data_IF_286512016763
#
_entry.id   IF_286512016763
#
_cell.length_a   1.000
_cell.length_b   1.000
_cell.length_c   1.000
_cell.angle_alpha   90.00
_cell.angle_beta   90.00
_cell.angle_gamma   90.00
#
_symmetry.space_group_name_H-M   'P 1'
#
loop_
_entity.id
_entity.type
_entity.pdbx_description
1 polymer ?
#
# COMPACT_ATOMS: atom_id res chain seq x y z
N UNK A 1 0.13 -11.98 59.67
CA UNK A 1 1.25 -11.35 59.28
C UNK A 1 2.19 -12.12 58.33
N UNK A 2 1.82 -11.24 56.81
CA UNK A 2 2.41 -11.61 55.74
C UNK A 2 3.89 -11.58 55.69
N UNK A 3 4.79 -13.05 55.88
CA UNK A 3 6.04 -12.96 55.03
C UNK A 3 6.65 -12.17 54.42
N UNK A 4 7.03 -10.74 54.31
CA UNK A 4 7.42 -10.35 53.12
C UNK A 4 7.93 -10.80 51.77
N UNK A 5 7.72 -10.60 50.52
CA UNK A 5 8.51 -11.67 49.49
C UNK A 5 9.86 -11.15 49.48
N UNK A 6 10.91 -12.24 49.65
CA UNK A 6 12.05 -12.09 49.32
C UNK A 6 12.62 -11.42 47.88
N UNK A 7 13.40 -10.09 47.89
CA UNK A 7 13.88 -9.46 47.09
C UNK A 7 14.90 -10.46 46.31
N UNK A 8 14.68 -11.64 45.58
CA UNK A 8 15.20 -12.22 44.40
C UNK A 8 16.17 -11.03 43.20
N UNK A 9 17.42 -11.08 43.32
CA UNK A 9 18.15 -10.51 42.21
C UNK A 9 18.47 -11.92 41.06
N UNK A 10 18.38 -11.10 39.95
CA UNK A 10 18.09 -12.34 38.95
C UNK A 10 19.86 -11.77 38.73
N UNK A 11 20.59 -12.62 38.36
CA UNK A 11 22.22 -12.23 38.09
C UNK A 11 22.68 -11.96 36.85
N UNK A 12 21.67 -12.65 35.96
CA UNK A 12 21.76 -11.89 34.16
C UNK A 12 21.32 -11.13 33.31
N UNK A 13 19.97 -10.52 34.70
CA UNK A 13 19.90 -9.19 34.16
C UNK A 13 20.71 -7.90 34.59
N UNK A 14 21.20 -7.24 33.35
CA UNK A 14 21.86 -6.14 33.81
C UNK A 14 20.98 -5.01 34.05
N UNK A 15 20.73 -4.70 35.03
CA UNK A 15 19.57 -3.69 35.86
C UNK A 15 20.38 -2.21 35.25
N UNK A 16 21.83 -2.02 35.19
CA UNK A 16 22.02 -0.54 34.86
C UNK A 16 22.09 -1.13 33.16
N UNK A 17 21.99 -1.64 32.36
CA UNK A 17 22.07 -1.55 30.58
C UNK A 17 20.42 -1.57 30.73
N UNK A 18 19.71 -2.17 31.25
CA UNK A 18 17.83 -2.42 31.25
C UNK A 18 17.38 -0.74 31.54
N UNK A 19 17.71 0.24 32.46
CA UNK A 19 17.34 1.17 32.48
C UNK A 19 18.56 2.28 31.36
N UNK A 20 19.26 1.81 30.97
CA UNK A 20 19.66 2.80 29.64
C UNK A 20 18.87 2.91 28.77
N UNK A 21 18.56 1.19 28.35
CA UNK A 21 17.34 1.17 27.35
C UNK A 21 16.22 1.86 27.43
N UNK A 22 15.25 1.51 28.77
CA UNK A 22 14.19 2.48 28.95
C UNK A 22 14.16 3.82 29.39
N UNK A 23 15.51 4.31 29.32
CA UNK A 23 15.61 5.66 29.25
C UNK A 23 15.92 6.51 27.65
N UNK A 24 16.32 5.85 26.91
CA UNK A 24 16.23 5.53 25.48
C UNK A 24 15.15 6.79 25.15
N UNK A 25 15.61 8.08 24.51
CA UNK A 25 14.51 8.79 23.62
C UNK A 25 13.89 7.71 22.57
N UNK A 26 12.93 7.92 22.29
CA UNK A 26 12.10 7.64 20.76
C UNK A 26 12.08 8.27 19.65
N UNK A 27 12.82 8.31 19.03
CA UNK A 27 13.18 9.11 17.76
C UNK A 27 12.29 8.95 16.61
N UNK A 28 11.22 10.19 16.34
CA UNK A 28 10.22 10.04 15.60
C UNK A 28 10.56 10.78 14.56
N UNK A 29 10.43 10.31 13.21
CA UNK A 29 11.06 10.25 11.80
C UNK A 29 9.49 11.42 11.27
N UNK A 30 8.39 11.36 11.35
CA UNK A 30 7.47 11.70 10.39
C UNK A 30 7.39 13.05 11.58
N UNK A 31 6.93 14.05 10.45
CA UNK A 31 6.72 15.31 11.23
C UNK A 31 5.17 15.52 11.79
N UNK A 32 4.67 14.91 11.01
CA UNK A 32 2.78 15.53 11.73
C UNK A 32 2.82 14.59 12.83
N UNK A 33 3.60 12.97 12.83
CA UNK A 33 3.56 12.31 14.64
C UNK A 33 4.04 12.99 15.57
N UNK A 34 5.69 13.71 15.05
CA UNK A 34 6.39 14.38 15.83
C UNK A 34 5.89 15.26 16.60
N UNK A 35 4.76 16.22 15.83
CA UNK A 35 4.23 17.55 16.67
C UNK A 35 3.43 17.42 17.50
N UNK A 36 3.14 15.85 17.37
CA UNK A 36 1.67 15.48 18.34
C UNK A 36 2.36 14.44 19.19
N UNK A 37 3.44 14.08 19.97
CA UNK A 37 4.33 13.09 20.53
C UNK A 37 4.81 13.63 21.52
N UNK A 38 4.23 13.29 22.94
CA UNK A 38 4.69 13.83 24.42
C UNK A 38 5.91 12.76 24.52
N UNK A 39 6.78 13.21 25.26
CA UNK A 39 7.93 12.75 25.24
C UNK A 39 7.92 12.37 27.14
N UNK A 40 6.79 12.85 27.83
CA UNK A 40 6.30 12.45 29.36
C UNK A 40 5.52 11.36 29.24
N UNK A 41 4.95 10.86 28.15
CA UNK A 41 3.92 9.78 27.89
C UNK A 41 4.83 8.51 27.80
N UNK A 42 4.29 7.57 28.08
CA UNK A 42 4.79 6.08 27.12
C UNK A 42 4.42 5.59 25.85
N UNK A 43 5.00 5.25 24.81
CA UNK A 43 4.29 4.99 23.67
C UNK A 43 2.90 4.34 23.29
N UNK A 44 2.21 3.52 24.32
CA UNK A 44 1.96 2.77 24.11
C UNK A 44 0.07 4.08 24.75
N UNK A 45 0.69 4.94 25.35
CA UNK A 45 -0.10 6.11 25.62
C UNK A 45 -0.56 7.33 24.71
N UNK A 46 0.93 7.42 24.18
CA UNK A 46 0.93 8.97 23.07
C UNK A 46 -0.11 7.99 21.59
N UNK A 47 0.11 6.44 21.21
CA UNK A 47 -0.24 5.71 20.23
C UNK A 47 -1.95 6.17 20.41
N UNK A 48 -2.20 5.54 21.60
CA UNK A 48 -3.72 6.01 22.05
C UNK A 48 -4.32 7.34 21.73
N UNK A 49 -3.27 8.69 22.39
CA UNK A 49 -4.07 9.60 22.63
C UNK A 49 -3.84 10.34 20.96
N UNK A 50 -2.86 10.11 20.05
CA UNK A 50 -3.24 10.55 18.73
C UNK A 50 -4.13 9.80 17.52
N UNK A 51 -4.78 9.01 18.57
CA UNK A 51 -5.64 7.88 17.37
C UNK A 51 -5.12 6.79 16.91
N UNK A 52 -3.92 6.36 17.23
CA UNK A 52 -3.50 4.95 16.07
C UNK A 52 -3.10 3.57 17.48
N UNK A 53 -3.03 2.87 16.73
CA UNK A 53 -2.53 1.55 17.56
C UNK A 53 -1.46 1.33 17.46
N UNK A 54 -0.77 1.07 18.67
CA UNK A 54 0.54 0.71 19.24
C UNK A 54 0.87 -0.62 18.73
N UNK A 55 -0.06 -1.91 18.64
CA UNK A 55 0.48 -2.82 18.81
C UNK A 55 -0.93 -3.69 17.60
N UNK A 56 -0.82 -3.83 16.30
CA UNK A 56 -1.91 -4.15 15.59
C UNK A 56 -2.19 -5.15 15.63
N UNK A 57 -1.18 -6.62 15.97
CA UNK A 57 -1.59 -7.74 15.87
C UNK A 57 -2.76 -7.81 17.62
N UNK A 58 -1.85 -6.91 18.52
CA UNK A 58 -3.37 -7.49 19.46
C UNK A 58 -4.46 -6.57 19.26
N UNK A 59 -4.56 -5.51 18.48
CA UNK A 59 -5.55 -4.76 18.27
C UNK A 59 -6.58 -5.34 17.46
N UNK A 60 -6.34 -6.25 15.89
CA UNK A 60 -6.78 -7.09 14.93
C UNK A 60 -7.61 -8.30 16.16
N UNK A 61 -7.08 -8.76 16.64
CA UNK A 61 -7.07 -10.10 17.02
C UNK A 61 -8.47 -9.94 18.46
N UNK A 62 -8.34 -8.49 19.34
CA UNK A 62 -9.24 -8.10 20.08
C UNK A 62 -10.73 -7.53 19.40
N UNK A 63 -10.68 -7.45 17.63
CA UNK A 63 -12.01 -6.99 17.15
C UNK A 63 -13.44 -8.16 17.06
N UNK A 64 -12.08 -9.65 17.19
CA UNK A 64 -13.05 -10.54 16.98
C UNK A 64 -14.53 -10.76 18.02
N UNK A 65 -14.10 -9.71 19.11
CA UNK A 65 -14.81 -9.58 20.71
C UNK A 65 -16.34 -7.82 20.40
N UNK A 66 -17.46 -8.32 20.52
CA UNK A 66 -18.13 -7.62 20.36
C UNK A 66 -17.36 -6.13 20.80
N UNK A 67 -16.79 -5.09 19.60
CA UNK A 67 -16.56 -4.21 19.41
C UNK A 67 -17.81 -3.22 19.94
N UNK A 68 -17.72 -2.44 20.99
CA UNK A 68 -18.32 -1.43 21.66
C UNK A 68 -18.90 -0.13 20.61
N UNK A 69 -19.57 0.62 20.06
CA UNK A 69 -20.00 0.94 18.98
C UNK A 69 -19.88 2.34 19.19
N UNK A 70 -19.02 2.92 19.97
CA UNK A 70 -18.23 4.31 20.65
C UNK A 70 -17.82 5.06 19.18
N UNK A 71 -18.17 6.27 18.81
CA UNK A 71 -17.99 7.11 17.46
C UNK A 71 -16.94 7.61 18.02
N UNK A 72 -15.85 7.21 17.71
CA UNK A 72 -14.35 7.62 17.55
C UNK A 72 -14.04 8.73 16.88
N UNK A 73 -14.43 9.86 16.98
CA UNK A 73 -14.19 11.10 16.21
C UNK A 73 -12.22 11.10 16.07
N UNK A 74 -12.39 10.91 14.75
CA UNK A 74 -11.02 11.28 14.41
C UNK A 74 -10.31 12.08 14.62
N UNK A 75 -9.01 11.81 15.86
CA UNK A 75 -8.01 13.12 15.81
C UNK A 75 -7.87 13.64 14.34
N UNK A 76 -7.24 15.35 15.01
CA UNK A 76 -6.49 16.01 14.39
C UNK A 76 -5.45 15.27 13.63
N UNK A 77 -4.69 15.05 14.06
CA UNK A 77 -3.24 14.49 13.89
C UNK A 77 -3.77 13.18 12.89
N UNK A 78 -4.64 12.44 12.95
CA UNK A 78 -5.20 11.35 12.16
C UNK A 78 -6.10 11.61 10.61
N UNK A 79 -6.41 13.03 10.49
CA UNK A 79 -7.07 13.97 9.70
C UNK A 79 -5.87 14.26 8.62
N UNK A 80 -4.96 14.99 9.58
CA UNK A 80 -3.66 15.37 8.75
C UNK A 80 -2.10 14.27 8.18
N UNK A 81 -2.73 13.36 8.43
CA UNK A 81 -1.85 11.27 8.05
C UNK A 81 -2.72 11.11 6.97
N UNK A 82 -4.11 11.04 7.19
CA UNK A 82 -5.07 10.97 5.86
C UNK A 82 -5.23 12.24 4.66
N UNK A 83 -4.62 13.22 5.11
CA UNK A 83 -4.66 14.48 4.11
C UNK A 83 -3.68 14.12 3.36
N UNK A 84 -2.16 13.77 3.76
CA UNK A 84 -0.65 13.40 3.55
C UNK A 84 -0.93 12.57 2.81
N UNK A 85 -1.50 11.68 3.01
CA UNK A 85 -1.64 10.47 2.13
C UNK A 85 -2.48 10.44 0.68
N UNK A 86 -3.45 10.96 0.73
CA UNK A 86 -4.08 11.76 -0.64
C UNK A 86 -3.69 12.52 -1.27
N UNK A 87 -2.43 13.64 -0.92
CA UNK A 87 -2.32 14.18 -1.67
C UNK A 87 -0.86 13.91 -2.48
N UNK A 88 -0.82 12.48 -2.16
CA UNK A 88 0.51 11.89 -2.90
C UNK A 88 0.49 11.83 -4.39
N UNK A 89 1.65 12.37 -5.24
CA UNK A 89 1.56 12.27 -6.24
C UNK A 89 1.84 10.86 -6.63
N UNK A 90 0.38 9.77 -7.51
CA UNK A 90 0.86 8.19 -7.81
C UNK A 90 1.67 9.07 -9.28
N UNK A 91 2.46 8.10 -9.53
CA UNK A 91 3.39 8.00 -10.21
C UNK A 91 2.32 7.20 -11.58
N UNK A 92 2.49 8.12 -13.07
CA UNK A 92 1.49 6.79 -13.82
C UNK A 92 2.75 5.98 -14.34
N UNK A 93 2.69 4.67 -14.47
CA UNK A 93 3.43 3.38 -14.57
C UNK A 93 3.97 3.27 -16.67
N UNK A 94 5.09 3.52 -16.45
CA UNK A 94 5.48 3.68 -17.97
C UNK A 94 5.23 2.04 -18.80
N UNK A 95 4.96 2.50 -19.76
CA UNK A 95 4.67 0.96 -20.87
C UNK A 95 5.24 1.43 -22.15
N UNK A 96 6.19 0.46 -22.24
CA UNK A 96 7.16 0.43 -23.66
C UNK A 96 6.37 0.71 -24.94
N UNK A 97 6.48 1.07 -25.87
CA UNK A 97 6.03 1.07 -27.21
C UNK A 97 5.19 -0.71 -27.61
N UNK A 98 6.24 -1.32 -28.23
CA UNK A 98 5.95 -2.39 -28.17
C UNK A 98 4.89 -3.04 -27.50
N UNK A 99 4.73 -3.28 -26.02
CA UNK A 99 3.95 -3.37 -24.77
C UNK A 99 2.32 -3.01 -25.47
N UNK A 100 2.78 -1.67 -25.82
CA UNK A 100 1.13 -0.58 -26.11
C UNK A 100 0.49 -0.92 -27.17
N UNK A 101 1.68 -1.48 -28.31
CA UNK A 101 1.05 -1.74 -29.55
C UNK A 101 0.70 -3.14 -29.64
N UNK A 102 1.21 -4.02 -28.36
CA UNK A 102 0.43 -5.34 -28.45
C UNK A 102 -0.70 -5.61 -27.89
N UNK A 103 -0.87 -4.87 -26.94
CA UNK A 103 -2.30 -4.35 -25.72
C UNK A 103 -3.50 -3.86 -27.29
N UNK A 104 -2.78 -2.78 -28.00
CA UNK A 104 -4.06 -2.44 -28.92
C UNK A 104 -4.57 -3.64 -29.80
N UNK A 105 -3.28 -4.41 -30.36
CA UNK A 105 -3.81 -5.31 -31.86
C UNK A 105 -4.42 -6.77 -30.58
N UNK A 106 -4.49 -6.86 -29.72
CA UNK A 106 -4.82 -7.89 -28.99
C UNK A 106 -6.09 -7.27 -28.73
N UNK A 107 -6.86 -6.14 -28.19
CA UNK A 107 -8.23 -6.03 -28.09
C UNK A 107 -8.69 -5.36 -29.08
N UNK A 108 -8.31 -5.15 -30.01
CA UNK A 108 -8.94 -4.96 -31.47
C UNK A 108 -9.42 -6.28 -32.05
N UNK A 109 -8.55 -7.42 -32.30
CA UNK A 109 -8.92 -8.38 -32.85
C UNK A 109 -9.58 -9.64 -31.85
N UNK A 110 -9.43 -9.71 -30.66
CA UNK A 110 -10.17 -10.82 -29.91
C UNK A 110 -10.79 -10.09 -28.60
N UNK A 111 -10.62 -9.14 -28.60
CA UNK A 111 -11.88 -8.08 -27.62
C UNK A 111 -11.37 -8.77 -25.82
N UNK A 112 -12.25 -9.35 -25.74
CA UNK A 112 -12.47 -9.96 -23.96
C UNK A 112 -12.08 -11.26 -24.16
N UNK A 113 -11.87 -12.45 -24.77
CA UNK A 113 -11.13 -13.44 -25.24
C UNK A 113 -9.62 -13.34 -24.71
N UNK A 114 -9.23 -13.76 -24.13
CA UNK A 114 -7.87 -13.64 -23.39
C UNK A 114 -6.97 -15.04 -23.85
N UNK A 115 -8.18 -16.20 -23.79
CA UNK A 115 -7.27 -17.30 -23.79
C UNK A 115 -6.80 -17.48 -25.22
N UNK A 116 -7.82 -16.56 -26.25
CA UNK A 116 -7.39 -16.54 -27.67
C UNK A 116 -6.39 -15.91 -28.10
N UNK A 117 -5.80 -14.83 -27.09
CA UNK A 117 -4.41 -13.73 -27.23
C UNK A 117 -3.44 -14.56 -26.81
N UNK A 118 -3.79 -15.49 -25.85
CA UNK A 118 -2.18 -16.41 -25.66
C UNK A 118 -1.70 -17.22 -26.56
N UNK A 119 -2.77 -17.29 -27.47
CA UNK A 119 -2.48 -18.27 -28.60
C UNK A 119 -2.32 -17.91 -29.85
N UNK A 120 -2.29 -16.69 -29.90
CA UNK A 120 -2.04 -15.91 -31.20
C UNK A 120 -0.59 -15.64 -31.42
N UNK A 121 0.03 -15.69 -32.64
CA UNK A 121 1.35 -16.14 -33.55
C UNK A 121 2.13 -14.60 -33.22
N UNK A 122 1.35 -13.55 -32.54
CA UNK A 122 2.04 -12.33 -32.28
C UNK A 122 2.84 -12.32 -30.93
N UNK A 123 1.82 -13.26 -29.87
CA UNK A 123 1.93 -13.35 -28.80
C UNK A 123 3.99 -14.43 -28.68
N UNK A 124 4.91 -13.95 -29.00
CA UNK A 124 6.43 -14.22 -29.30
C UNK A 124 7.08 -14.76 -27.79
N UNK A 125 6.30 -13.97 -26.94
CA UNK A 125 7.31 -14.31 -25.85
C UNK A 125 6.25 -15.12 -24.71
N UNK A 126 5.52 -15.94 -25.50
CA UNK A 126 4.42 -16.94 -25.15
C UNK A 126 3.58 -16.43 -24.02
N UNK A 127 3.27 -15.09 -23.35
CA UNK A 127 2.65 -14.89 -22.29
C UNK A 127 1.52 -15.25 -22.10
N UNK A 128 1.28 -15.85 -20.62
CA UNK A 128 0.46 -16.59 -20.05
C UNK A 128 -1.38 -15.53 -20.37
N UNK A 129 -2.12 -16.19 -20.04
CA UNK A 129 -3.32 -15.58 -20.29
C UNK A 129 -3.82 -14.18 -19.63
N UNK A 130 -3.15 -14.61 -18.31
CA UNK A 130 -2.83 -13.56 -17.27
C UNK A 130 -2.20 -12.77 -16.94
N UNK A 131 -1.00 -13.09 -17.96
CA UNK A 131 0.01 -11.91 -17.98
C UNK A 131 -0.60 -10.85 -18.48
N UNK A 132 -1.13 -11.50 -19.99
CA UNK A 132 -1.85 -10.63 -21.19
C UNK A 132 -2.64 -9.48 -20.70
N UNK A 133 -3.36 -10.74 -19.37
CA UNK A 133 -4.75 -10.21 -18.92
C UNK A 133 -4.49 -8.60 -18.13
N UNK A 134 -3.08 -9.02 -17.40
CA UNK A 134 -2.27 -7.83 -16.34
C UNK A 134 -1.51 -6.42 -17.12
N UNK A 135 -1.21 -7.30 -18.36
CA UNK A 135 -0.65 -5.65 -19.07
C UNK A 135 -1.88 -4.85 -20.14
N UNK A 136 -2.87 -5.39 -20.18
CA UNK A 136 -4.40 -4.65 -21.25
C UNK A 136 -4.90 -4.39 -20.11
N UNK A 137 -4.75 -4.50 -19.18
CA UNK A 137 -5.35 -3.80 -17.43
C UNK A 137 -4.52 -2.43 -16.81
N UNK A 138 -2.88 -2.50 -17.70
CA UNK A 138 -2.37 -1.74 -17.43
C UNK A 138 -2.66 -0.62 -18.33
N UNK A 139 -2.40 -1.12 -19.84
CA UNK A 139 -2.51 0.18 -20.90
C UNK A 139 -3.60 0.45 -20.59
N UNK A 140 -4.99 0.01 -19.74
CA UNK A 140 -6.30 0.70 -20.16
C UNK A 140 -6.01 1.85 -18.91
N UNK A 141 -5.39 1.56 -18.02
CA UNK A 141 -4.94 2.48 -17.15
C UNK A 141 -4.49 3.58 -17.78
N UNK A 142 -3.47 3.53 -18.08
CA UNK A 142 -2.49 4.60 -18.83
C UNK A 142 -2.91 5.69 -19.26
N UNK A 143 -2.39 6.94 -19.69
CA UNK A 143 -2.82 7.91 -20.71
C UNK A 143 -2.85 7.20 -22.10
N UNK A 144 -2.07 6.33 -22.89
CA UNK A 144 -1.98 6.19 -23.98
C UNK A 144 -3.23 5.52 -24.19
N UNK A 145 -4.12 4.84 -23.69
CA UNK A 145 -5.18 4.22 -24.15
C UNK A 145 -6.50 5.17 -24.35
N UNK A 146 -6.26 6.55 -23.50
CA UNK A 146 -6.94 7.38 -24.03
C UNK A 146 -7.09 8.17 -25.63
N UNK A 147 -5.39 8.38 -25.74
CA UNK A 147 -5.56 8.65 -27.11
C UNK A 147 -5.93 7.51 -28.28
N UNK A 148 -5.50 6.18 -28.49
CA UNK A 148 -6.04 5.17 -28.89
C UNK A 148 -7.26 5.05 -28.89
N UNK A 149 -8.62 5.45 -27.95
CA UNK A 149 -9.72 5.90 -28.42
C UNK A 149 -10.28 7.16 -29.19
N UNK A 150 -9.35 8.03 -28.72
CA UNK A 150 -9.25 9.32 -29.82
C UNK A 150 -9.03 8.90 -31.21
N UNK A 151 -8.09 8.38 -31.46
CA UNK A 151 -7.55 7.70 -33.06
C UNK A 151 -8.20 6.58 -33.53
N UNK A 152 -8.99 5.49 -32.66
CA UNK A 152 -10.12 4.53 -33.05
C UNK A 152 -11.64 5.25 -33.66
N UNK A 153 -11.79 6.68 -33.18
CA UNK A 153 -13.37 7.43 -33.49
C UNK A 153 -12.92 8.08 -34.90
N UNK A 154 -11.47 8.46 -34.86
CA UNK A 154 -10.99 9.34 -36.36
C UNK A 154 -10.77 8.21 -37.27
N UNK A 155 -10.45 6.88 -36.83
CA UNK A 155 -10.72 5.76 -37.74
C UNK A 155 -9.23 5.94 -39.05
N UNK A 156 -8.15 6.60 -37.94
CA UNK A 156 -6.45 7.11 -37.90
C UNK A 156 -6.02 5.67 -37.68
N UNK A 157 -6.66 4.45 -37.04
CA UNK A 157 -5.81 3.69 -36.55
C UNK A 157 -5.63 2.02 -37.52
N UNK A 158 -5.00 1.46 -38.22
CA UNK A 158 -4.16 1.04 -39.39
C UNK A 158 -3.45 -0.16 -38.41
N UNK A 159 -4.09 -0.76 -37.51
CA UNK A 159 -3.60 -1.97 -36.94
C UNK A 159 -2.63 -3.23 -37.62
N UNK A 160 -3.02 -3.36 -38.80
CA UNK A 160 -2.13 -4.37 -39.06
C UNK A 160 -0.62 -3.33 -39.55
N UNK A 161 -0.49 -2.50 -40.11
CA UNK A 161 0.43 -1.82 -40.99
C UNK A 161 1.26 -1.66 -39.54
N UNK A 162 0.92 -0.97 -38.51
CA UNK A 162 2.07 -0.72 -37.30
C UNK A 162 2.16 -2.39 -36.62
N UNK A 163 2.28 -3.24 -37.02
CA UNK A 163 3.24 -4.43 -36.95
C UNK A 163 3.78 -5.14 -38.02
N UNK A 164 3.41 -4.76 -39.15
CA UNK A 164 4.39 -5.43 -39.66
C UNK A 164 5.79 -4.35 -40.27
#
# INVERSE_FOLDING_TARGET
MGRGKRISFDYRKDRRKERKKSKKEIIVQNEIIKKSWDKSLSAPANFKRIGLTYDPNEDIYKSDSEVEEGFIRETKTVRELKNAKASKKIREKFISEDDRMFCMYMIELYGTDIESMSRDSKNLYQLTPTQIRRKIETFRKSKYFKQYLKDKKENSLNILELYE
#
